data_IF_207830861310
#
_entry.id   IF_207830861310
#
_cell.length_a   1.000
_cell.length_b   1.000
_cell.length_c   1.000
_cell.angle_alpha   90.00
_cell.angle_beta   90.00
_cell.angle_gamma   90.00
#
_symmetry.space_group_name_H-M   'P 1'
#
loop_
_entity.id
_entity.type
_entity.pdbx_description
1 polymer ?
#
# COMPACT_ATOMS: atom_id res chain seq x y z
N UNK A 1 11.95 22.31 -24.80
CA UNK A 1 10.89 21.13 -24.46
C UNK A 1 9.31 22.02 -24.19
N UNK A 2 8.64 21.59 -24.41
CA UNK A 2 7.37 22.50 -24.40
C UNK A 2 6.81 22.54 -22.94
N UNK A 3 6.56 24.05 -22.73
CA UNK A 3 5.93 23.86 -21.27
C UNK A 3 4.66 23.25 -20.71
N UNK A 4 4.06 22.97 -21.39
CA UNK A 4 2.39 21.92 -21.86
C UNK A 4 2.98 20.44 -21.17
N UNK A 5 4.14 20.16 -21.79
CA UNK A 5 4.79 18.56 -21.60
C UNK A 5 5.65 18.59 -19.83
N UNK A 6 5.84 19.62 -19.78
CA UNK A 6 6.02 19.99 -18.34
C UNK A 6 5.56 19.61 -17.06
N UNK A 7 4.25 20.60 -17.57
CA UNK A 7 2.96 20.29 -16.51
C UNK A 7 2.54 18.96 -16.88
N UNK A 8 2.38 18.45 -17.69
CA UNK A 8 1.54 16.92 -17.81
C UNK A 8 2.48 16.08 -16.93
N UNK A 9 3.81 16.07 -17.09
CA UNK A 9 4.60 15.38 -15.87
C UNK A 9 4.43 15.64 -14.66
N UNK A 10 4.29 16.91 -14.49
CA UNK A 10 3.98 17.52 -13.00
C UNK A 10 2.85 16.82 -12.32
N UNK A 11 1.91 16.71 -13.25
CA UNK A 11 1.02 16.29 -12.72
C UNK A 11 0.69 15.02 -12.73
N UNK A 12 1.49 14.17 -13.54
CA UNK A 12 1.62 12.28 -13.40
C UNK A 12 2.52 12.23 -12.32
N UNK A 13 3.29 12.89 -11.95
CA UNK A 13 4.10 12.71 -10.82
C UNK A 13 3.55 12.99 -9.66
N UNK A 14 2.70 13.83 -9.43
CA UNK A 14 2.13 14.55 -8.24
C UNK A 14 0.86 13.19 -8.27
N UNK A 15 0.21 12.90 -8.90
CA UNK A 15 -0.64 12.17 -9.16
C UNK A 15 -0.52 10.63 -8.30
N UNK A 16 0.99 10.29 -8.66
CA UNK A 16 1.82 8.91 -8.37
C UNK A 16 2.06 9.35 -6.96
N UNK A 17 2.64 10.02 -6.35
CA UNK A 17 2.82 10.40 -5.13
C UNK A 17 2.08 10.60 -3.98
N UNK A 18 0.74 10.88 -4.56
CA UNK A 18 -0.61 11.44 -3.58
C UNK A 18 -1.16 9.75 -3.69
N UNK A 19 -0.99 8.56 -4.69
CA UNK A 19 -1.46 7.68 -4.54
C UNK A 19 -0.69 6.49 -4.15
N UNK A 20 0.72 6.80 -3.94
CA UNK A 20 1.83 6.16 -3.31
C UNK A 20 1.34 6.69 -1.20
N UNK A 21 0.97 7.74 -1.24
CA UNK A 21 0.61 8.14 0.41
C UNK A 21 -0.58 7.40 0.43
N UNK A 22 -1.71 7.58 -0.24
CA UNK A 22 -3.10 6.77 0.12
C UNK A 22 -3.05 4.78 -0.31
N UNK A 23 -1.64 4.62 -1.10
CA UNK A 23 -1.76 3.19 -0.94
C UNK A 23 -1.68 2.22 0.16
N UNK A 24 -1.80 1.24 0.54
CA UNK A 24 -1.67 0.53 1.62
C UNK A 24 0.03 -0.12 1.18
N UNK A 25 1.01 0.50 0.20
CA UNK A 25 2.34 0.22 0.04
C UNK A 25 3.31 1.17 1.16
N UNK A 26 2.57 2.43 1.42
CA UNK A 26 3.24 3.12 2.32
C UNK A 26 2.97 2.58 4.26
N UNK A 27 3.50 1.86 4.61
CA UNK A 27 3.09 1.47 6.31
C UNK A 27 2.62 2.23 6.92
N UNK A 28 3.22 3.37 6.96
CA UNK A 28 2.38 4.44 7.97
C UNK A 28 0.90 5.36 7.55
N UNK A 29 0.81 4.93 6.34
CA UNK A 29 -0.32 5.41 5.37
C UNK A 29 -2.10 5.17 6.02
N UNK A 30 -1.84 3.42 6.99
CA UNK A 30 -3.26 3.21 7.31
C UNK A 30 -3.22 4.38 8.36
N UNK A 31 -2.16 4.59 9.07
CA UNK A 31 -2.17 4.88 10.96
C UNK A 31 -2.59 6.90 10.07
N UNK A 32 -2.34 7.08 9.65
CA UNK A 32 -2.01 8.93 9.52
C UNK A 32 -3.20 9.59 8.15
N UNK A 33 -3.56 8.77 7.61
CA UNK A 33 -4.40 9.17 6.23
C UNK A 33 -5.44 8.12 6.17
N UNK A 34 -5.13 6.12 5.72
CA UNK A 34 -6.78 6.15 5.78
C UNK A 34 -7.48 5.45 6.62
N UNK A 35 -7.22 5.53 8.13
CA UNK A 35 -8.07 5.61 8.67
C UNK A 35 -8.59 7.13 9.51
N UNK A 36 -7.99 7.71 9.60
CA UNK A 36 -8.67 9.42 9.50
C UNK A 36 -9.60 9.87 8.86
N UNK A 37 -9.36 9.52 7.47
CA UNK A 37 -10.28 9.74 6.26
C UNK A 37 -11.54 8.43 6.70
N UNK A 38 -11.62 7.39 6.12
CA UNK A 38 -12.53 6.80 6.62
C UNK A 38 -13.27 6.53 8.01
N UNK A 39 -12.89 7.48 9.42
CA UNK A 39 -13.48 7.77 10.26
C UNK A 39 -14.08 9.04 9.99
N UNK A 40 -13.32 9.87 9.48
CA UNK A 40 -14.32 11.16 8.73
C UNK A 40 -15.98 10.72 8.44
N UNK A 41 -15.11 9.67 6.78
CA UNK A 41 -16.52 9.45 6.04
C UNK A 41 -17.34 8.59 6.40
N UNK A 42 -17.10 7.75 7.85
CA UNK A 42 -18.25 7.17 8.64
C UNK A 42 -19.21 7.64 9.28
N UNK A 43 -18.41 9.19 9.66
CA UNK A 43 -18.67 9.77 10.70
C UNK A 43 -19.78 10.26 10.45
N UNK A 44 -19.59 10.96 8.90
CA UNK A 44 -20.12 11.76 8.56
C UNK A 44 -21.65 11.39 7.85
N UNK A 45 -21.23 9.38 6.99
CA UNK A 45 -22.38 8.61 6.87
C UNK A 45 -23.17 8.40 8.41
N UNK A 46 -22.71 8.21 9.47
CA UNK A 46 -23.48 7.72 10.91
C UNK A 46 -24.39 9.17 11.19
N UNK A 47 -24.38 10.03 10.57
CA UNK A 47 -25.43 11.12 11.15
C UNK A 47 -26.98 10.63 10.30
N UNK A 48 -26.71 10.03 9.64
CA UNK A 48 -28.11 9.35 8.68
C UNK A 48 -28.27 8.18 9.43
N UNK A 49 -27.30 7.38 9.12
CA UNK A 49 -27.76 5.57 9.65
C UNK A 49 -26.74 5.17 10.74
N UNK A 50 -27.06 5.81 12.72
CA UNK A 50 -25.94 5.28 13.14
C UNK A 50 -25.35 3.59 12.98
N UNK A 51 -26.37 2.99 12.80
CA UNK A 51 -26.07 1.69 12.72
C UNK A 51 -24.85 1.04 12.17
N UNK A 52 -25.09 1.99 11.06
CA UNK A 52 -24.15 1.55 9.90
C UNK A 52 -22.71 2.17 10.09
N UNK A 53 -22.04 3.00 10.99
CA UNK A 53 -20.51 3.06 11.53
C UNK A 53 -19.65 2.23 11.29
N UNK A 54 -19.97 1.33 11.09
CA UNK A 54 -18.98 0.31 11.07
C UNK A 54 -18.62 -0.37 10.25
N UNK A 55 -19.62 -0.39 9.44
CA UNK A 55 -20.15 -1.06 7.71
C UNK A 55 -19.32 0.19 6.56
N UNK A 56 -19.64 1.39 6.79
CA UNK A 56 -19.56 2.71 6.09
C UNK A 56 -17.73 3.09 6.66
N UNK A 57 -17.14 2.86 7.64
CA UNK A 57 -15.80 2.47 8.09
C UNK A 57 -14.93 1.71 7.18
N UNK A 58 -15.57 0.68 6.89
CA UNK A 58 -14.66 -0.69 6.29
C UNK A 58 -14.75 -0.19 4.86
N UNK A 59 -15.58 -0.03 4.52
CA UNK A 59 -16.19 0.41 3.02
C UNK A 59 -15.48 1.70 2.89
N UNK A 60 -15.15 2.24 3.19
CA UNK A 60 -14.75 4.17 3.07
C UNK A 60 -13.08 3.64 2.85
N UNK A 61 -12.62 3.06 4.21
CA UNK A 61 -11.06 2.17 4.14
C UNK A 61 -10.99 1.47 3.14
N UNK A 62 -11.68 0.41 2.68
CA UNK A 62 -11.20 -0.18 1.61
C UNK A 62 -11.71 0.41 0.24
N UNK A 63 -11.99 1.66 -0.11
CA UNK A 63 -12.19 2.69 -0.84
C UNK A 63 -11.10 3.76 -0.85
N UNK A 64 -10.43 4.29 -0.08
CA UNK A 64 -9.50 4.94 -0.09
C UNK A 64 -7.86 3.76 -0.22
N UNK A 65 -8.04 2.74 0.17
CA UNK A 65 -6.51 1.96 -0.77
C UNK A 65 -6.81 1.34 -2.23
N UNK A 66 -8.58 1.51 -2.81
CA UNK A 66 -8.25 1.41 -3.94
C UNK A 66 -8.01 2.76 -4.44
N UNK A 67 -8.32 4.01 -4.19
CA UNK A 67 -8.23 5.14 -4.46
C UNK A 67 -6.67 5.47 -4.83
N UNK A 68 -6.00 4.84 -4.22
CA UNK A 68 -5.00 4.83 -3.62
C UNK A 68 -4.09 4.28 -5.05
N UNK A 69 -3.98 3.03 -5.00
CA UNK A 69 -3.81 2.05 -5.84
C UNK A 69 -4.00 2.84 -7.45
N UNK A 70 -5.59 2.83 -7.45
CA UNK A 70 -5.65 3.45 -8.98
C UNK A 70 -5.34 4.82 -9.36
N UNK A 71 -4.80 5.72 -8.31
CA UNK A 71 -4.21 7.12 -8.15
C UNK A 71 -2.74 7.09 -8.74
N UNK A 72 -2.03 5.97 -8.31
CA UNK A 72 -0.62 5.59 -8.57
C UNK A 72 -0.56 5.07 -9.91
N UNK A 73 -1.15 4.16 -9.57
CA UNK A 73 -1.32 3.59 -11.72
C UNK A 73 -1.38 4.80 -12.64
N UNK A 74 -2.64 5.45 -12.65
CA UNK A 74 -2.60 6.78 -13.50
C UNK A 74 -1.65 7.27 -13.69
N UNK A 75 -1.17 7.96 -12.40
CA UNK A 75 0.12 9.13 -11.86
C UNK A 75 1.29 8.07 -13.08
N UNK A 76 1.73 6.64 -12.52
CA UNK A 76 2.95 6.65 -13.36
C UNK A 76 2.56 6.14 -14.89
N UNK A 77 1.50 5.90 -15.43
CA UNK A 77 1.46 5.47 -16.62
C UNK A 77 1.41 6.98 -17.41
N UNK A 78 0.73 8.40 -16.68
CA UNK A 78 0.78 9.70 -17.57
C UNK A 78 2.30 10.32 -17.50
N UNK A 79 2.87 9.46 -16.62
CA UNK A 79 4.80 9.90 -16.20
C UNK A 79 5.50 9.48 -17.20
N UNK A 80 5.17 7.84 -17.42
CA UNK A 80 6.55 7.36 -18.60
C UNK A 80 5.96 7.27 -20.02
N UNK A 81 4.84 8.06 -20.34
CA UNK A 81 4.61 7.63 -21.65
C UNK A 81 4.78 8.41 -22.29
N UNK A 82 5.90 9.21 -22.28
CA UNK A 82 6.78 10.12 -23.38
C UNK A 82 8.18 9.78 -23.44
N UNK A 83 8.52 8.35 -23.39
CA UNK A 83 9.85 7.99 -23.69
C UNK A 83 9.52 6.64 -23.95
N UNK A 84 9.69 6.29 -25.33
CA UNK A 84 9.62 4.56 -25.53
C UNK A 84 11.61 4.24 -25.39
N UNK A 85 11.50 2.75 -25.49
CA UNK A 85 12.89 2.30 -24.91
C UNK A 85 12.74 1.89 -23.50
N UNK A 86 12.17 1.13 -23.03
CA UNK A 86 12.24 -0.23 -22.47
C UNK A 86 11.50 -0.63 -21.82
N UNK A 87 11.26 -1.60 -22.58
CA UNK A 87 10.29 -2.65 -21.80
C UNK A 87 10.32 -3.61 -20.86
N UNK A 88 11.15 -3.04 -19.62
CA UNK A 88 10.24 -4.03 -18.55
C UNK A 88 9.24 -3.97 -18.08
N UNK A 89 8.38 -5.10 -18.27
CA UNK A 89 6.89 -4.65 -18.40
C UNK A 89 6.61 -5.44 -16.90
N UNK A 90 6.96 -4.44 -15.98
CA UNK A 90 6.98 -4.47 -14.37
C UNK A 90 5.58 -4.73 -14.03
N UNK A 91 4.73 -5.30 -14.39
CA UNK A 91 2.99 -5.29 -13.99
C UNK A 91 2.21 -5.54 -12.51
N UNK A 92 1.17 -4.84 -12.07
CA UNK A 92 0.61 -5.12 -11.56
C UNK A 92 0.51 -6.31 -10.84
N UNK A 93 0.90 -7.58 -11.42
CA UNK A 93 1.07 -8.78 -11.00
C UNK A 93 2.64 -9.22 -11.03
N UNK A 94 3.25 -8.30 -11.54
CA UNK A 94 5.10 -8.81 -10.74
C UNK A 94 5.35 -7.81 -9.22
N UNK A 95 4.25 -6.93 -9.13
CA UNK A 95 4.05 -6.42 -8.08
C UNK A 95 3.55 -6.87 -6.84
N UNK A 96 2.28 -7.46 -7.29
CA UNK A 96 1.67 -8.55 -6.14
C UNK A 96 2.77 -9.87 -5.70
N UNK A 97 3.00 -10.22 -6.87
CA UNK A 97 3.71 -11.38 -6.77
C UNK A 97 4.86 -11.52 -5.55
N UNK A 98 5.64 -10.44 -5.83
CA UNK A 98 6.74 -9.82 -5.18
C UNK A 98 7.08 -9.59 -3.86
N UNK A 99 5.18 -8.69 -3.22
CA UNK A 99 4.74 -8.72 -2.28
C UNK A 99 4.47 -9.98 -1.38
N UNK A 100 3.94 -10.33 -1.91
CA UNK A 100 3.61 -12.03 -1.71
C UNK A 100 4.32 -12.82 -1.43
N UNK A 101 5.71 -13.30 -2.05
CA UNK A 101 6.54 -13.74 -2.11
C UNK A 101 7.38 -13.02 -0.49
N UNK A 102 7.39 -12.10 -0.27
CA UNK A 102 8.08 -11.21 0.84
C UNK A 102 7.09 -10.99 1.91
N UNK A 103 6.16 -11.12 2.07
CA UNK A 103 4.62 -11.61 2.89
C UNK A 103 4.89 -13.12 3.40
N UNK A 104 5.00 -14.39 2.78
CA UNK A 104 5.27 -15.14 2.68
C UNK A 104 6.56 -15.56 3.33
N UNK A 105 7.33 -14.92 2.85
CA UNK A 105 8.18 -15.49 3.65
C UNK A 105 8.83 -15.19 5.16
N UNK A 106 8.10 -13.51 5.20
CA UNK A 106 8.01 -13.11 6.90
C UNK A 106 7.74 -13.94 7.85
N UNK A 107 5.99 -14.87 6.87
CA UNK A 107 5.14 -15.60 7.99
C UNK A 107 5.99 -16.65 8.09
N UNK A 108 6.34 -17.60 6.88
CA UNK A 108 7.43 -18.70 7.51
C UNK A 108 8.50 -18.72 8.17
N UNK A 109 9.58 -17.71 7.98
CA UNK A 109 10.64 -16.83 9.33
C UNK A 109 9.83 -17.22 10.44
N UNK A 110 8.49 -16.21 10.68
CA UNK A 110 7.25 -16.53 12.10
C UNK A 110 7.41 -17.80 12.43
N UNK A 111 6.65 -19.00 12.09
CA UNK A 111 6.90 -19.96 11.75
C UNK A 111 8.10 -20.92 12.22
N UNK A 112 8.99 -20.84 11.78
CA UNK A 112 10.36 -21.41 12.32
C UNK A 112 11.01 -20.95 13.59
N UNK A 113 10.36 -19.84 13.73
CA UNK A 113 10.72 -19.25 14.85
C UNK A 113 9.90 -19.63 15.92
N UNK A 114 8.81 -19.77 16.08
CA UNK A 114 8.00 -20.18 16.99
C UNK A 114 7.39 -21.92 16.91
N UNK A 115 8.15 -22.59 16.14
CA UNK A 115 8.58 -24.08 15.95
C UNK A 115 9.79 -24.48 16.31
N UNK A 116 10.44 -23.34 17.14
CA UNK A 116 11.95 -23.57 17.62
C UNK A 116 13.03 -24.09 17.08
N UNK A 117 12.63 -23.72 15.41
CA UNK A 117 13.97 -24.58 14.37
C UNK A 117 15.36 -23.24 14.17
N UNK A 118 14.55 -22.04 14.30
CA UNK A 118 15.35 -20.71 15.03
C UNK A 118 15.12 -20.04 15.82
N UNK A 119 16.24 -20.87 17.33
CA UNK A 119 16.21 -20.12 18.55
C UNK A 119 17.24 -19.23 18.70
N UNK A 120 16.60 -18.35 19.31
CA UNK A 120 17.77 -17.17 19.59
C UNK A 120 18.79 -17.33 20.53
N UNK A 121 20.24 -16.91 20.16
CA UNK A 121 20.79 -16.98 20.49
C UNK A 121 21.28 -17.52 22.21
N UNK A 122 20.38 -16.56 23.02
CA UNK A 122 20.15 -16.87 24.48
C UNK A 122 19.40 -18.38 25.35
N UNK A 123 18.84 -18.77 24.25
CA UNK A 123 18.33 -19.77 24.33
C UNK A 123 19.16 -21.37 24.00
N UNK A 124 20.13 -21.02 22.58
CA UNK A 124 21.37 -21.97 22.37
C UNK A 124 22.34 -22.34 24.12
N UNK A 125 21.96 -20.90 24.38
CA UNK A 125 22.87 -21.42 25.70
C UNK A 125 22.35 -21.89 27.29
N UNK A 126 20.85 -21.96 27.60
CA UNK A 126 19.79 -22.91 28.35
C UNK A 126 20.24 -24.55 28.06
N UNK A 127 20.27 -24.82 26.37
CA UNK A 127 19.94 -26.14 26.52
C UNK A 127 21.77 -26.64 26.61
N UNK A 128 22.56 -26.15 26.22
CA UNK A 128 24.31 -26.57 26.70
C UNK A 128 24.82 -26.31 28.00
N UNK A 129 23.94 -26.44 29.18
CA UNK A 129 24.23 -26.93 30.11
C UNK A 129 23.65 -27.80 31.20
#
# INVERSE_FOLDING_TARGET
MNLKAYYEKLKGSAMACIGFILSPLSWWNDLYVNIPIAYFCAWVFSLFYPDLFMHAFVVSYLATNVLGFVLLHKGIRKTLSKDDSQKVRYGWKDFLKDLAISLLYTFLIVILVKLNVILPFQEYKAIMK
#
